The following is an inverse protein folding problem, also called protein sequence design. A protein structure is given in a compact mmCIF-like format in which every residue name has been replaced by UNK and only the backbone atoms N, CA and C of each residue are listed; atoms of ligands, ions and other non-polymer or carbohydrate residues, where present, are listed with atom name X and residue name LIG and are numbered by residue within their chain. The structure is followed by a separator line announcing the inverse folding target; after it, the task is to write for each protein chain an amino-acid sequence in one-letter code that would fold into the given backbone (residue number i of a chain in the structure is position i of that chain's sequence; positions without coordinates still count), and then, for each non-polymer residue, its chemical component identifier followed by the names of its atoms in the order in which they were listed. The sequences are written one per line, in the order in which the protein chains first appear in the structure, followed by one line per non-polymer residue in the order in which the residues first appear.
data_IF_550666074194
#
_entry.id   IF_550666074194
#
_cell.length_a   1.000
_cell.length_b   1.000
_cell.length_c   1.000
_cell.angle_alpha   90.00
_cell.angle_beta   90.00
_cell.angle_gamma   90.00
#
_symmetry.space_group_name_H-M   'P 1'
#
loop_
_entity.id
_entity.type
_entity.pdbx_description
1 polymer ?
#
# COMPACT_ATOMS: atom_id res chain seq x y z
N UNK A 1 -22.88 -21.74 0.00
CA UNK A 1 -21.96 -20.63 -1.21
C UNK A 1 -20.94 -19.84 -0.23
N UNK A 2 -20.59 -20.33 1.58
CA UNK A 2 -19.81 -19.49 2.09
C UNK A 2 -18.22 -19.95 2.10
N UNK A 3 -17.23 -20.97 1.46
CA UNK A 3 -16.07 -21.34 1.65
C UNK A 3 -15.43 -20.64 0.64
N UNK A 4 -15.85 -19.95 -0.71
CA UNK A 4 -14.74 -19.81 -1.19
C UNK A 4 -14.05 -18.62 -1.13
N UNK A 5 -14.81 -17.33 -0.80
CA UNK A 5 -13.68 -16.50 -0.57
C UNK A 5 -12.98 -16.04 0.72
N UNK A 6 -13.49 -17.00 1.86
CA UNK A 6 -13.00 -17.37 2.80
C UNK A 6 -11.61 -18.04 2.97
N UNK A 7 -11.82 -18.77 2.01
CA UNK A 7 -10.45 -19.97 1.84
C UNK A 7 -9.29 -19.34 0.94
N UNK A 8 -9.82 -18.67 0.03
CA UNK A 8 -9.06 -17.22 -0.74
C UNK A 8 -8.14 -16.22 -0.02
N UNK A 9 -9.19 -15.62 1.15
CA UNK A 9 -8.62 -14.83 2.06
C UNK A 9 -7.80 -15.62 2.93
N UNK A 10 -7.68 -16.48 3.35
CA UNK A 10 -6.54 -17.39 4.24
C UNK A 10 -5.28 -17.50 3.44
N UNK A 11 -5.07 -17.41 2.66
CA UNK A 11 -4.19 -18.24 1.47
C UNK A 11 -3.46 -16.93 1.04
N UNK A 12 -4.16 -15.90 1.08
CA UNK A 12 -3.75 -14.83 0.46
C UNK A 12 -2.64 -13.96 1.69
N UNK A 13 -3.46 -14.67 3.16
CA UNK A 13 -2.98 -14.05 4.32
C UNK A 13 -1.59 -14.81 4.74
N UNK A 14 -1.58 -16.46 4.57
CA UNK A 14 -0.48 -16.92 5.08
C UNK A 14 0.68 -16.27 4.35
N UNK A 15 0.71 -15.37 3.24
CA UNK A 15 2.22 -15.34 2.80
C UNK A 15 2.66 -14.33 3.47
N UNK A 16 3.71 -14.27 3.79
CA UNK A 16 4.28 -12.64 5.61
C UNK A 16 4.92 -12.14 4.34
N UNK A 17 4.44 -10.85 4.86
CA UNK A 17 5.14 -9.75 3.80
C UNK A 17 5.18 -8.27 4.62
N UNK A 18 6.52 -7.71 4.60
CA UNK A 18 6.54 -6.95 5.41
C UNK A 18 7.15 -5.28 4.37
N UNK A 19 6.99 -4.27 4.63
CA UNK A 19 7.00 -2.68 3.63
C UNK A 19 8.56 -3.29 3.02
N UNK A 20 8.55 -2.80 1.64
CA UNK A 20 9.29 -3.13 0.86
C UNK A 20 9.44 -4.98 0.48
N UNK A 21 9.05 -5.82 1.01
CA UNK A 21 9.42 -7.43 0.74
C UNK A 21 8.43 -7.52 -0.21
N UNK A 22 7.51 -6.90 -0.95
CA UNK A 22 5.92 -7.90 -1.20
C UNK A 22 6.09 -8.54 -2.39
N UNK A 23 7.09 -9.09 -2.77
CA UNK A 23 7.48 -9.85 -3.63
C UNK A 23 6.56 -11.61 -3.63
N UNK A 24 6.99 -12.16 -2.60
CA UNK A 24 6.36 -13.43 -2.41
C UNK A 24 4.63 -13.05 -2.48
N UNK A 25 4.36 -12.11 -2.17
CA UNK A 25 2.54 -11.89 -2.48
C UNK A 25 2.35 -11.58 -3.49
N UNK A 26 3.40 -11.06 -4.32
CA UNK A 26 2.86 -10.78 -5.77
C UNK A 26 2.91 -11.85 -6.50
N UNK A 27 4.16 -12.69 -6.12
CA UNK A 27 3.75 -14.24 -6.76
C UNK A 27 2.31 -15.07 -6.60
N UNK A 28 2.24 -14.54 -5.25
CA UNK A 28 0.98 -15.88 -4.90
C UNK A 28 -0.18 -14.82 -5.32
N UNK A 29 -0.29 -13.90 -5.89
CA UNK A 29 -1.53 -13.23 -6.86
C UNK A 29 -1.51 -13.16 -7.59
N UNK A 30 0.09 -13.50 -8.49
CA UNK A 30 0.03 -13.59 -10.07
C UNK A 30 -0.79 -14.90 -10.38
N UNK A 31 -0.52 -16.00 -9.66
CA UNK A 31 -0.81 -17.28 -9.88
C UNK A 31 -2.36 -17.61 -9.67
N UNK A 32 -3.21 -16.73 -8.68
CA UNK A 32 -4.43 -16.46 -8.34
C UNK A 32 -5.23 -15.76 -9.69
N UNK A 33 -4.35 -15.03 -9.89
CA UNK A 33 -5.15 -14.00 -11.20
C UNK A 33 -4.75 -15.04 -12.72
N UNK A 34 -3.86 -15.84 -12.53
CA UNK A 34 -3.87 -16.84 -13.37
C UNK A 34 -4.94 -17.87 -13.62
N UNK A 35 -5.45 -18.12 -11.93
CA UNK A 35 -6.19 -19.32 -11.78
C UNK A 35 -7.47 -18.98 -12.41
N UNK A 36 -7.94 -17.57 -12.13
CA UNK A 36 -9.12 -17.46 -12.41
C UNK A 36 -9.41 -16.55 -14.19
N UNK A 37 -8.51 -16.73 -14.79
CA UNK A 37 -8.28 -16.97 -16.13
C UNK A 37 -8.08 -15.18 -16.77
N UNK A 38 -7.39 -14.51 -16.19
CA UNK A 38 -7.04 -13.16 -16.75
C UNK A 38 -5.63 -13.60 -17.75
N UNK A 39 -5.74 -12.46 -18.10
CA UNK A 39 -4.60 -12.22 -19.35
C UNK A 39 -3.71 -11.45 -18.96
N UNK A 40 -2.67 -11.30 -19.33
CA UNK A 40 -1.48 -10.54 -19.71
C UNK A 40 -0.72 -10.28 -18.48
N UNK A 41 -0.94 -11.82 -17.40
CA UNK A 41 -0.53 -11.72 -16.11
C UNK A 41 0.87 -11.73 -15.96
N UNK A 42 1.48 -10.71 -15.16
CA UNK A 42 2.95 -10.42 -14.81
C UNK A 42 3.24 -9.45 -13.34
N UNK A 43 4.33 -9.51 -13.18
CA UNK A 43 4.65 -8.57 -12.08
C UNK A 43 5.34 -7.42 -12.70
N UNK A 44 4.90 -5.96 -12.47
CA UNK A 44 5.81 -4.75 -13.58
C UNK A 44 6.81 -4.54 -13.07
N UNK A 45 7.29 -4.12 -13.39
CA UNK A 45 9.14 -3.55 -13.34
C UNK A 45 9.30 -2.50 -11.50
N UNK A 46 8.20 -2.19 -11.71
CA UNK A 46 7.99 -1.63 -9.67
C UNK A 46 7.75 -2.88 -8.91
N UNK A 47 6.68 -3.91 -9.11
CA UNK A 47 6.93 -5.14 -8.31
C UNK A 47 4.76 -5.18 -8.32
N UNK A 48 4.53 -4.08 -8.99
CA UNK A 48 3.20 -4.73 -8.68
C UNK A 48 2.49 -5.72 -9.97
N UNK A 49 1.66 -6.56 -9.22
CA UNK A 49 0.93 -7.64 -9.84
C UNK A 49 0.34 -7.21 -10.21
N UNK A 50 0.11 -7.43 -12.06
CA UNK A 50 -1.20 -6.90 -12.85
C UNK A 50 -1.85 -8.33 -13.27
N UNK A 51 -3.04 -8.30 -13.61
CA UNK A 51 -3.30 -9.30 -14.60
C UNK A 51 -4.97 -8.55 -15.21
N UNK A 52 -5.19 -8.49 -16.61
CA UNK A 52 -6.02 -8.15 -17.53
C UNK A 52 -7.53 -9.13 -17.68
N UNK A 53 -8.77 -8.44 -17.11
CA UNK A 53 -9.71 -9.06 -17.72
C UNK A 53 -10.12 -8.36 -19.19
N UNK A 54 -9.78 -8.76 -20.51
CA UNK A 54 -10.17 -8.33 -21.72
C UNK A 54 -11.58 -7.53 -21.68
N UNK A 55 -12.37 -6.60 -22.48
CA UNK A 55 -14.01 -6.71 -22.79
C UNK A 55 -13.77 -7.04 -23.81
N UNK A 56 -15.20 -6.82 -24.27
CA UNK A 56 -15.48 -7.09 -25.61
C UNK A 56 -15.00 -5.78 -26.66
N UNK A 57 -14.75 -4.85 -26.69
CA UNK A 57 -14.13 -3.71 -27.09
C UNK A 57 -14.92 -2.40 -26.94
N UNK A 58 -14.49 -1.44 -27.21
CA UNK A 58 -14.89 0.46 -27.54
C UNK A 58 -16.10 0.56 -26.31
N UNK A 59 -15.40 0.19 -25.23
CA UNK A 59 -15.59 0.58 -23.83
C UNK A 59 -14.21 1.62 -23.12
N UNK A 60 -14.55 1.93 -21.56
CA UNK A 60 -13.74 2.39 -21.29
C UNK A 60 -12.59 1.97 -19.89
N UNK A 61 -11.67 1.83 -19.83
CA UNK A 61 -10.95 0.96 -19.09
C UNK A 61 -10.21 1.12 -17.89
N UNK A 62 -10.92 -0.07 -17.09
CA UNK A 62 -11.23 0.66 -15.46
C UNK A 62 -9.81 0.01 -14.71
N UNK A 63 -9.38 0.40 -13.63
CA UNK A 63 -8.40 0.23 -12.73
C UNK A 63 -9.18 -0.69 -11.40
N UNK A 64 -8.83 -1.67 -10.89
CA UNK A 64 -9.36 -1.89 -9.69
C UNK A 64 -7.79 -2.85 -8.73
N UNK A 65 -7.89 -2.15 -7.68
CA UNK A 65 -6.38 -2.28 -7.29
C UNK A 65 -6.67 -2.62 -5.30
N UNK A 66 -5.65 -3.26 -4.97
CA UNK A 66 -5.88 -3.25 -3.59
C UNK A 66 -4.23 -3.72 -3.44
N UNK A 67 -3.59 -2.78 -2.29
CA UNK A 67 -2.57 -2.93 -1.86
C UNK A 67 -1.92 -4.19 -1.47
N UNK A 68 -0.66 -4.53 -1.47
CA UNK A 68 0.27 -5.98 -1.01
C UNK A 68 0.94 -5.94 0.61
N UNK A 69 1.48 -4.76 0.43
CA UNK A 69 1.84 -4.66 1.69
C UNK A 69 1.32 -4.30 3.36
N UNK A 70 2.42 -3.97 4.17
CA UNK A 70 1.24 -3.72 5.16
C UNK A 70 2.14 -2.89 6.06
N UNK A 71 2.39 -2.35 7.50
CA UNK A 71 2.52 -1.36 8.25
C UNK A 71 3.76 -2.34 9.00
N UNK A 72 3.04 -4.05 9.05
CA UNK A 72 3.87 -4.84 9.94
C UNK A 72 5.69 -5.18 9.56
N UNK A 73 6.53 -5.53 10.62
CA UNK A 73 7.39 -5.83 10.10
C UNK A 73 7.89 -7.04 9.94
N UNK A 74 8.59 -7.64 8.83
CA UNK A 74 8.82 -9.14 8.57
C UNK A 74 8.90 -9.96 9.49
N UNK A 75 9.24 -9.85 10.76
CA UNK A 75 9.33 -10.81 12.01
C UNK A 75 7.78 -11.02 12.83
N UNK A 76 6.61 -10.00 12.92
CA UNK A 76 5.92 -10.01 13.16
C UNK A 76 4.82 -11.51 12.89
N UNK A 77 4.98 -12.24 14.32
CA UNK A 77 3.82 -12.98 14.55
C UNK A 77 2.24 -12.72 13.61
N UNK A 78 2.25 -13.95 12.04
CA UNK A 78 0.87 -13.90 11.56
C UNK A 78 0.11 -15.11 12.39
N UNK A 79 -0.23 -14.93 13.53
CA UNK A 79 -1.57 -15.98 13.77
C UNK A 79 -2.98 -15.19 13.87
N UNK A 80 -3.56 -16.17 13.12
CA UNK A 80 -4.95 -15.92 12.73
C UNK A 80 -5.62 -16.43 13.79
N UNK A 81 -6.20 -15.47 14.20
CA UNK A 81 -7.60 -15.54 15.83
C UNK A 81 -8.99 -15.52 15.09
N UNK A 82 -9.75 -16.56 15.31
CA UNK A 82 -11.30 -16.40 15.33
C UNK A 82 -11.63 -16.74 16.09
N UNK A 83 -12.42 -15.49 16.48
CA UNK A 83 -13.65 -15.26 18.16
C UNK A 83 -14.48 -14.23 18.06
N UNK A 84 -15.87 -14.53 18.07
CA UNK A 84 -16.68 -13.89 17.89
C UNK A 84 -17.68 -13.66 16.40
N UNK A 85 -17.24 -14.41 15.58
CA UNK A 85 -17.82 -14.13 14.25
C UNK A 85 -16.62 -13.14 13.58
N UNK A 86 -15.18 -12.72 14.31
CA UNK A 86 -14.33 -12.42 13.30
C UNK A 86 -13.17 -12.84 13.07
N UNK A 87 -12.18 -12.38 12.42
CA UNK A 87 -10.98 -13.14 12.03
C UNK A 87 -10.02 -11.80 12.16
N UNK A 88 -9.03 -12.17 13.18
CA UNK A 88 -8.24 -11.10 13.88
C UNK A 88 -6.98 -11.52 12.84
N UNK A 89 -5.98 -11.08 12.82
CA UNK A 89 -4.74 -10.84 12.40
C UNK A 89 -3.69 -9.42 11.80
N UNK A 90 -2.38 -9.21 12.32
CA UNK A 90 -1.85 -7.72 11.69
C UNK A 90 -1.92 -7.88 9.88
N UNK A 91 -2.40 -7.06 9.82
CA UNK A 91 -2.37 -6.64 7.82
C UNK A 91 -3.08 -7.27 7.62
N UNK A 92 -4.20 -8.07 8.50
CA UNK A 92 -5.50 -8.87 7.93
C UNK A 92 -7.02 -7.55 6.80
N UNK A 93 -7.13 -6.55 7.46
CA UNK A 93 -8.03 -5.93 7.39
C UNK A 93 -7.09 -4.40 6.22
N UNK A 94 -6.12 -3.92 6.43
CA UNK A 94 -5.18 -3.45 5.74
C UNK A 94 -4.25 -4.28 5.08
N UNK A 95 -3.77 -4.31 3.77
CA UNK A 95 -5.41 -4.71 3.01
C UNK A 95 -5.24 -6.08 2.28
N UNK A 96 -4.52 -6.40 3.18
CA UNK A 96 -5.42 -8.32 2.55
C UNK A 96 -6.76 -8.42 2.19
N UNK A 97 -7.32 -7.64 2.77
CA UNK A 97 -9.10 -7.95 2.48
C UNK A 97 -9.33 -7.45 1.24
N UNK A 98 -8.44 -6.03 0.89
CA UNK A 98 -9.06 -5.34 -0.32
C UNK A 98 -8.29 -6.36 -1.25
N UNK A 99 -6.84 -6.72 -1.34
CA UNK A 99 -6.74 -7.84 -2.30
C UNK A 99 -7.54 -9.24 -2.47
N UNK A 100 -8.50 -9.49 -1.17
CA UNK A 100 -9.03 -10.44 -1.09
C UNK A 100 -10.59 -10.23 -1.94
N UNK A 101 -11.04 -9.44 -1.60
CA UNK A 101 -11.78 -8.07 -2.73
C UNK A 101 -12.10 -8.28 -3.95
N UNK A 102 -10.76 -7.70 -4.61
CA UNK A 102 -10.26 -7.52 -5.80
C UNK A 102 -10.93 -8.93 -6.64
N UNK A 103 -9.69 -10.43 -5.82
CA UNK A 103 -9.96 -11.60 -6.33
C UNK A 103 -11.45 -11.81 -6.55
N UNK A 104 -12.14 -11.74 -5.36
CA UNK A 104 -13.27 -12.42 -5.56
C UNK A 104 -14.49 -11.26 -6.49
N UNK A 105 -14.09 -9.99 -7.01
CA UNK A 105 -14.48 -9.55 -7.36
C UNK A 105 -14.41 -10.28 -9.36
N UNK A 106 -13.37 -10.73 -9.30
CA UNK A 106 -13.16 -11.36 -10.60
C UNK A 106 -14.05 -12.37 -10.75
N UNK A 107 -14.09 -13.43 -9.64
CA UNK A 107 -14.77 -14.59 -9.47
C UNK A 107 -16.59 -14.49 -9.68
N UNK A 108 -16.63 -13.24 -9.06
CA UNK A 108 -18.15 -12.64 -9.36
C UNK A 108 -18.24 -12.53 -10.81
N UNK A 109 -17.87 -11.75 -11.46
CA UNK A 109 -17.91 -11.80 -12.50
C UNK A 109 -17.54 -13.08 -13.36
N UNK A 110 -16.66 -13.80 -13.11
CA UNK A 110 -16.71 -14.98 -14.33
C UNK A 110 -17.68 -15.89 -14.14
N UNK A 111 -18.33 -16.42 -12.25
CA UNK A 111 -19.37 -16.83 -12.40
C UNK A 111 -21.16 -16.33 -12.62
N UNK A 112 -20.89 -14.88 -12.83
CA UNK A 112 -22.17 -14.27 -13.82
C UNK A 112 -21.72 -13.75 -15.14
N UNK A 113 -21.04 -14.34 -15.53
CA UNK A 113 -20.53 -14.63 -17.31
C UNK A 113 -21.14 -13.54 -17.46
N UNK A 114 -20.27 -12.20 -17.04
CA UNK A 114 -20.47 -10.75 -17.11
C UNK A 114 -19.15 -10.84 -18.12
N UNK A 115 -19.80 -9.96 -19.00
CA UNK A 115 -18.57 -9.74 -20.01
C UNK A 115 -18.65 -7.88 -20.00
N UNK A 116 -17.58 -6.83 -20.01
CA UNK A 116 -17.58 -5.44 -20.08
C UNK A 116 -17.62 -5.47 -21.75
N UNK A 117 -17.38 -4.39 -21.74
CA UNK A 117 -17.55 -3.43 -22.96
C UNK A 117 -15.70 -3.10 -22.94
N UNK A 118 -15.09 -2.65 -21.97
CA UNK A 118 -13.70 -1.99 -21.73
C UNK A 118 -12.74 -2.81 -21.31
N UNK A 119 -11.83 -2.90 -20.90
CA UNK A 119 -11.26 -4.26 -19.99
C UNK A 119 -11.03 -3.26 -18.54
N UNK A 120 -10.52 -4.17 -17.66
CA UNK A 120 -10.59 -3.93 -16.59
C UNK A 120 -8.77 -4.94 -16.36
N UNK A 121 -8.30 -4.00 -15.40
CA UNK A 121 -6.84 -3.59 -15.02
C UNK A 121 -7.28 -4.47 -13.54
N UNK A 122 -6.91 -5.14 -12.86
CA UNK A 122 -6.80 -6.32 -11.78
C UNK A 122 -5.43 -5.85 -11.53
N UNK A 123 -5.29 -5.24 -10.18
CA UNK A 123 -3.25 -4.86 -9.92
C UNK A 123 -3.64 -4.77 -8.16
N UNK A 124 -2.18 -5.74 -7.92
CA UNK A 124 -2.13 -5.77 -6.59
C UNK A 124 -0.91 -4.97 -6.62
N UNK A 125 -0.77 -3.76 -5.89
CA UNK A 125 -0.15 -3.00 -5.42
C UNK A 125 0.69 -2.75 -4.30
N UNK A 126 2.84 -2.35 -4.69
CA UNK A 126 3.47 -2.25 -3.80
C UNK A 126 3.51 -1.10 -3.24
N UNK A 127 4.22 -0.87 -1.87
CA UNK A 127 4.98 0.45 -1.13
C UNK A 127 3.63 1.77 -1.20
N UNK A 128 2.32 1.14 -0.47
CA UNK A 128 1.48 1.94 -0.29
C UNK A 128 1.63 2.71 0.67
N UNK A 129 2.22 1.92 2.09
CA UNK A 129 2.52 2.59 2.99
C UNK A 129 3.23 3.47 3.74
N UNK A 130 3.50 3.77 4.90
CA UNK A 130 4.61 4.72 5.38
C UNK A 130 5.62 5.39 4.08
N UNK A 131 6.71 4.95 4.17
CA UNK A 131 7.85 6.07 3.04
C UNK A 131 7.49 5.14 1.81
N UNK A 132 6.56 4.34 1.88
CA UNK A 132 6.14 3.58 0.13
C UNK A 132 5.36 5.02 -0.30
N UNK A 133 4.43 5.62 0.34
CA UNK A 133 3.85 6.45 -0.27
C UNK A 133 3.33 6.55 -1.47
N UNK A 134 2.74 5.80 -1.53
CA UNK A 134 1.51 5.46 -2.57
C UNK A 134 2.05 5.10 -4.18
N UNK A 135 4.33 4.59 -4.08
CA UNK A 135 4.65 4.46 -5.25
C UNK A 135 4.51 3.64 -6.05
N UNK A 136 3.84 2.68 -5.91
CA UNK A 136 3.26 1.73 -6.74
C UNK A 136 2.57 1.89 -7.37
N UNK A 137 1.23 2.48 -7.17
CA UNK A 137 0.27 3.04 -7.91
C UNK A 137 0.37 4.12 -8.69
N UNK A 138 0.98 5.44 -7.93
CA UNK A 138 1.80 6.28 -8.47
C UNK A 138 2.40 5.92 -10.37
N UNK A 139 3.40 4.60 -9.74
CA UNK A 139 4.05 3.97 -11.01
C UNK A 139 2.64 3.94 -12.73
N UNK A 140 2.34 2.76 -11.38
CA UNK A 140 1.32 1.94 -12.67
C UNK A 140 0.54 3.25 -13.44
N UNK A 141 -0.50 4.29 -12.75
CA UNK A 141 -1.11 5.16 -13.39
C UNK A 141 -0.58 5.82 -14.40
N UNK A 142 0.89 6.31 -13.60
CA UNK A 142 1.80 7.06 -14.66
C UNK A 142 2.16 6.57 -16.20
N UNK A 143 2.42 4.97 -15.86
CA UNK A 143 2.76 4.57 -17.48
C UNK A 143 1.63 3.69 -17.84
N UNK A 144 0.37 3.80 -17.77
CA UNK A 144 -1.00 3.47 -18.25
C UNK A 144 -1.98 4.61 -18.25
N UNK A 145 -1.48 5.22 -19.89
CA UNK A 145 -2.41 6.14 -19.91
C UNK A 145 -3.53 6.41 -20.64
N UNK A 146 -4.00 5.02 -20.92
CA UNK A 146 -5.11 4.40 -21.21
C UNK A 146 -6.21 4.09 -20.31
N UNK A 147 -6.21 4.18 -18.74
CA UNK A 147 -7.23 4.20 -17.84
C UNK A 147 -7.95 5.63 -17.65
N UNK A 148 -9.09 4.86 -18.12
CA UNK A 148 -9.83 5.92 -17.79
C UNK A 148 -10.98 6.21 -16.19
N UNK A 149 -10.57 5.24 -15.36
CA UNK A 149 -10.68 5.59 -14.16
C UNK A 149 -10.03 4.18 -13.42
N UNK A 150 -10.09 4.55 -11.98
CA UNK A 150 -9.53 3.84 -10.82
C UNK A 150 -10.11 3.94 -9.62
N UNK A 151 -10.12 2.51 -9.06
CA UNK A 151 -10.88 1.77 -7.82
C UNK A 151 -9.99 1.24 -7.28
N UNK A 152 -9.81 1.90 -5.95
CA UNK A 152 -9.25 1.65 -4.94
C UNK A 152 -9.83 0.97 -3.89
N UNK A 153 -9.78 -0.57 -3.46
CA UNK A 153 -9.80 -1.17 -2.54
C UNK A 153 -9.60 -1.28 -0.80
N UNK A 154 -9.58 -0.63 -0.16
CA UNK A 154 -9.17 -0.36 0.75
C UNK A 154 -10.15 0.18 2.00
N UNK A 155 -9.49 0.50 3.15
CA UNK A 155 -9.98 0.91 4.48
C UNK A 155 -11.24 -0.51 5.14
N UNK A 156 -12.12 0.25 6.15
CA UNK A 156 -12.16 -0.77 6.77
C UNK A 156 -13.71 -0.54 6.82
N UNK A 157 -14.29 0.65 5.94
CA UNK A 157 -15.43 0.45 5.35
C UNK A 157 -16.25 -0.59 4.30
N UNK A 158 -18.06 -0.87 4.81
CA UNK A 158 -18.30 -1.45 3.53
C UNK A 158 -19.31 -0.77 3.08
N UNK A 159 -19.57 0.79 3.14
CA UNK A 159 -20.66 1.31 2.80
C UNK A 159 -20.34 2.92 2.94
N UNK A 160 -19.17 3.30 2.36
CA UNK A 160 -18.76 4.34 1.83
C UNK A 160 -17.75 4.35 0.44
N UNK A 161 -18.19 4.97 -0.21
CA UNK A 161 -17.34 5.62 -0.92
C UNK A 161 -16.44 6.73 -1.63
N UNK A 162 -15.57 6.79 -1.22
CA UNK A 162 -14.18 8.27 -1.01
C UNK A 162 -14.05 8.46 -2.47
N UNK A 163 -14.51 9.76 -2.99
CA UNK A 163 -14.36 10.54 -4.18
C UNK A 163 -13.57 11.37 -4.06
N UNK A 164 -12.88 12.15 -3.00
CA UNK A 164 -12.29 13.40 -2.57
C UNK A 164 -11.08 12.40 -1.84
N UNK A 165 -9.98 13.23 -1.63
CA UNK A 165 -9.03 13.21 -1.06
C UNK A 165 -8.20 13.99 -0.79
N UNK A 166 -7.57 14.01 0.25
CA UNK A 166 -6.56 14.92 0.50
C UNK A 166 -5.06 14.38 0.34
N UNK A 167 -4.38 15.28 -0.63
CA UNK A 167 -2.69 14.90 -1.11
C UNK A 167 -1.88 14.70 -0.22
N UNK A 168 -1.15 13.67 -0.14
CA UNK A 168 -0.20 13.20 0.66
C UNK A 168 1.25 13.34 0.26
N UNK A 169 2.24 14.13 1.14
CA UNK A 169 3.65 14.30 0.83
C UNK A 169 4.32 13.94 2.01
N UNK A 170 4.92 12.67 1.80
CA UNK A 170 5.84 12.40 2.30
C UNK A 170 7.76 12.49 2.35
N UNK A 171 8.20 13.49 3.30
CA UNK A 171 9.71 13.65 3.53
C UNK A 171 10.53 13.10 4.24
N UNK A 172 11.26 12.68 3.73
CA UNK A 172 12.64 12.19 4.75
C UNK A 172 13.55 13.16 4.64
N UNK A 173 14.60 13.39 6.15
CA UNK A 173 15.21 14.89 6.52
C UNK A 173 16.28 13.89 6.60
N UNK A 174 17.68 14.10 6.34
CA UNK A 174 18.96 13.56 6.65
C UNK A 174 19.37 14.89 7.38
N UNK A 175 20.09 14.46 8.40
CA UNK A 175 21.23 15.73 9.30
C UNK A 175 22.62 15.01 9.12
N UNK A 176 23.75 15.68 8.72
CA UNK A 176 24.58 14.86 8.32
C UNK A 176 25.61 15.70 9.36
N UNK A 177 26.75 15.00 9.86
CA UNK A 177 27.94 15.97 10.74
C UNK A 177 29.02 14.93 10.85
N UNK A 178 29.93 15.49 11.18
CA UNK A 178 30.83 15.04 11.09
C UNK A 178 31.30 14.19 12.40
N UNK A 179 30.77 14.28 13.54
CA UNK A 179 30.51 13.81 15.16
C UNK A 179 31.62 14.47 15.99
N UNK A 180 31.97 13.49 16.67
CA UNK A 180 32.79 14.17 17.95
C UNK A 180 32.43 13.53 19.35
N UNK A 181 33.03 13.29 20.13
CA UNK A 181 33.53 13.52 21.67
C UNK A 181 32.70 14.71 21.97
N UNK A 182 31.89 14.95 23.15
CA UNK A 182 30.98 15.45 23.65
C UNK A 182 31.79 16.20 24.58
N UNK A 183 32.92 16.17 24.85
CA UNK A 183 34.50 17.27 25.41
C UNK A 183 34.94 17.54 24.58
N UNK A 184 36.03 16.78 23.96
CA UNK A 184 36.62 17.39 22.92
C UNK A 184 36.17 18.16 21.40
N UNK A 185 35.17 18.06 21.26
CA UNK A 185 34.72 18.55 19.97
C UNK A 185 33.58 19.63 20.22
N UNK A 186 33.08 19.54 21.38
CA UNK A 186 32.30 20.79 22.14
C UNK A 186 32.33 22.17 21.61
N UNK A 187 31.59 22.67 20.77
CA UNK A 187 31.34 24.27 19.80
C UNK A 187 32.20 23.96 18.80
N UNK A 188 33.44 23.08 18.57
CA UNK A 188 33.89 22.97 17.43
C UNK A 188 33.10 22.40 16.58
N UNK A 189 32.62 21.30 16.52
CA UNK A 189 31.69 20.37 15.24
C UNK A 189 30.05 20.90 15.30
N UNK A 190 29.11 21.13 14.17
CA UNK A 190 27.64 20.86 14.33
C UNK A 190 27.67 19.81 15.39
N UNK A 191 26.25 19.42 15.81
CA UNK A 191 25.40 18.23 16.57
C UNK A 191 24.37 18.20 15.64
N UNK A 192 24.35 17.21 14.20
CA UNK A 192 22.59 16.65 13.98
C UNK A 192 21.49 16.96 14.59
N UNK A 193 21.90 15.89 15.95
CA UNK A 193 20.82 15.70 16.50
C UNK A 193 20.13 17.12 17.30
N UNK A 194 20.92 18.20 17.68
CA UNK A 194 20.58 19.41 17.95
C UNK A 194 19.70 19.84 16.55
N UNK A 195 20.54 20.10 15.45
CA UNK A 195 19.63 20.86 14.25
C UNK A 195 18.47 20.00 14.13
N UNK A 196 18.44 18.88 14.02
CA UNK A 196 16.95 17.93 13.64
C UNK A 196 15.79 18.82 14.84
N UNK A 197 16.47 18.51 16.15
CA UNK A 197 15.27 19.19 17.09
C UNK A 197 15.22 20.14 16.79
N UNK A 198 16.10 21.37 16.50
CA UNK A 198 15.24 22.98 16.37
C UNK A 198 14.80 22.65 14.92
N UNK A 199 14.80 21.99 13.65
CA UNK A 199 14.12 21.67 12.39
C UNK A 199 12.55 21.38 13.13
N UNK A 200 12.41 20.31 13.77
CA UNK A 200 10.83 19.57 14.73
C UNK A 200 10.59 20.81 15.42
N UNK A 201 10.83 21.61 15.82
CA UNK A 201 10.33 22.57 17.25
C UNK A 201 10.24 23.48 15.59
N UNK A 202 10.39 24.18 14.99
CA UNK A 202 9.85 24.93 14.12
C UNK A 202 9.05 24.54 13.08
N UNK A 203 8.82 23.11 12.69
CA UNK A 203 8.00 22.20 11.94
C UNK A 203 6.42 22.51 12.97
N UNK A 204 6.79 22.30 14.40
CA UNK A 204 5.63 22.19 15.49
C UNK A 204 4.67 23.82 15.42
N UNK A 205 5.40 24.64 14.93
CA UNK A 205 5.31 25.94 14.98
C UNK A 205 4.14 26.14 13.50
N UNK A 206 4.41 25.86 12.62
CA UNK A 206 3.81 26.21 11.32
C UNK A 206 2.14 26.04 11.62
N UNK A 207 1.91 27.20 11.23
CA UNK A 207 0.19 27.26 11.20
C UNK A 207 -0.23 26.55 9.87
N UNK A 208 -1.28 25.61 9.78
CA UNK A 208 -1.82 25.49 8.63
C UNK A 208 -3.20 25.77 8.38
N UNK A 209 -4.01 25.98 6.99
CA UNK A 209 -5.29 26.17 7.09
C UNK A 209 -6.26 24.94 7.33
N UNK A 210 -7.59 25.18 7.49
CA UNK A 210 -8.91 24.19 7.88
C UNK A 210 -9.22 23.92 6.75
N UNK A 211 -9.37 24.82 5.85
CA UNK A 211 -10.28 24.66 4.64
C UNK A 211 -8.83 25.75 3.05
N UNK A 212 -8.45 24.58 2.61
CA UNK A 212 -8.73 22.95 2.48
C UNK A 212 -7.66 22.60 3.77
N UNK A 213 -8.35 21.56 4.24
CA UNK A 213 -7.71 21.25 5.28
C UNK A 213 -6.56 20.40 4.94
N UNK A 214 -5.15 20.83 5.60
CA UNK A 214 -4.43 20.76 5.72
C UNK A 214 -3.55 20.11 6.96
N UNK A 215 -2.83 18.73 6.87
CA UNK A 215 -2.17 18.42 8.27
C UNK A 215 -0.93 18.49 8.33
N UNK A 216 0.18 17.98 9.46
CA UNK A 216 1.49 17.55 8.85
C UNK A 216 1.99 17.06 10.27
N UNK A 217 2.79 15.78 10.16
CA UNK A 217 2.96 14.99 11.98
C UNK A 217 4.54 14.55 11.43
N UNK A 218 5.66 15.10 12.24
CA UNK A 218 6.71 14.28 12.21
C UNK A 218 6.47 12.70 13.19
N UNK A 219 6.73 11.86 12.33
CA UNK A 219 6.34 10.64 12.63
C UNK A 219 7.55 9.62 12.98
N UNK A 220 8.73 9.94 12.63
CA UNK A 220 9.53 8.94 12.62
C UNK A 220 10.78 9.62 12.95
N UNK A 221 11.86 9.38 14.00
CA UNK A 221 13.07 10.49 14.00
C UNK A 221 13.85 8.59 14.47
N UNK A 222 15.10 8.51 13.76
CA UNK A 222 16.59 7.95 14.11
C UNK A 222 17.84 8.46 13.91
N UNK A 223 18.62 8.67 15.11
CA UNK A 223 19.89 9.81 15.76
C UNK A 223 20.40 8.92 16.42
N UNK A 224 21.76 9.27 16.26
CA UNK A 224 22.83 9.21 16.76
C UNK A 224 23.48 7.49 16.81
N UNK A 225 24.97 7.29 17.70
CA UNK A 225 25.32 6.10 17.70
C UNK A 225 26.27 6.62 19.10
N UNK A 226 26.30 5.67 20.11
CA UNK A 226 27.75 5.60 20.76
C UNK A 226 29.06 5.35 20.58
N UNK A 227 29.40 5.32 19.31
CA UNK A 227 30.64 5.22 18.66
C UNK A 227 31.45 6.13 18.63
#
# INVERSE_FOLDING_TARGET
TRPHSFLLFLNFHTVQVGHFEEQKKAARLLEMFKEEGLTDCHIDEYGNCVGIRKGTGGGKTVLVEGHMDTVFPLDTKLEIVREDGFIKCPGIVDDTRGCATVLSTIRALNAAGIQTKGDIQFVGTVQEEGTGALKGMQYYVNYHPELDASISVDGPGFEEITYEATGIQTYEINFHGVGGHACGAFAKVANPIHAAGRAIAKIAEIQVPKEPMTTFAVTTMQAGSFE
#
